data_IF_014316953602
#
_entry.id   IF_014316953602
#
_cell.length_a   1.000
_cell.length_b   1.000
_cell.length_c   1.000
_cell.angle_alpha   90.00
_cell.angle_beta   90.00
_cell.angle_gamma   90.00
#
_symmetry.space_group_name_H-M   'P 1'
#
loop_
_entity.id
_entity.type
_entity.pdbx_description
1 polymer ?
#
# COMPACT_ATOMS: atom_id res chain seq x y z
N UNK A 1 -10.38 -17.90 7.05
CA UNK A 1 -8.79 -18.35 6.57
C UNK A 1 -8.34 -18.30 5.55
N UNK A 2 -9.04 -18.77 4.62
CA UNK A 2 -8.39 -18.44 2.99
C UNK A 2 -7.60 -17.35 2.38
N UNK A 3 -8.31 -16.09 2.96
CA UNK A 3 -8.23 -14.59 2.14
C UNK A 3 -6.49 -13.97 2.75
N UNK A 4 -6.41 -14.39 3.81
CA UNK A 4 -5.36 -13.90 4.42
C UNK A 4 -3.64 -14.87 3.69
N UNK A 5 -3.99 -16.37 3.93
CA UNK A 5 -2.63 -17.27 3.27
C UNK A 5 -2.22 -16.30 1.90
N UNK A 6 -3.32 -15.64 0.76
CA UNK A 6 -2.74 -15.81 -0.20
C UNK A 6 -1.43 -14.49 -0.17
N UNK A 7 -1.52 -13.43 0.43
CA UNK A 7 -0.22 -12.38 0.50
C UNK A 7 0.88 -12.89 1.20
N UNK A 8 0.79 -13.92 2.23
CA UNK A 8 2.16 -14.62 2.67
C UNK A 8 2.27 -15.56 1.49
N UNK A 9 2.13 -16.39 1.43
CA UNK A 9 1.93 -17.83 0.42
C UNK A 9 2.24 -16.98 -1.06
N UNK A 10 1.88 -16.29 -1.75
CA UNK A 10 1.82 -15.77 -2.55
C UNK A 10 3.39 -14.70 -3.19
N UNK A 11 2.50 -13.86 -2.62
CA UNK A 11 3.59 -12.58 -2.47
C UNK A 11 5.09 -12.40 -1.72
N UNK A 12 4.73 -13.11 -0.45
CA UNK A 12 6.14 -12.99 0.46
C UNK A 12 6.52 -14.04 -0.30
N UNK A 13 6.42 -15.31 -0.46
CA UNK A 13 7.03 -16.67 -0.94
C UNK A 13 7.27 -16.46 -2.05
N UNK A 14 7.07 -15.51 -2.88
CA UNK A 14 8.10 -15.15 -4.88
C UNK A 14 9.31 -14.69 -4.08
N UNK A 15 8.53 -13.41 -3.24
CA UNK A 15 9.94 -12.38 -2.90
C UNK A 15 11.40 -13.31 -2.47
N UNK A 16 10.67 -14.60 -1.12
CA UNK A 16 11.63 -15.41 -0.56
C UNK A 16 12.12 -16.07 -2.00
N UNK A 17 11.60 -16.61 -2.80
CA UNK A 17 12.44 -17.44 -3.88
C UNK A 17 13.37 -16.89 -5.35
N UNK A 18 13.09 -15.39 -5.49
CA UNK A 18 13.81 -14.62 -5.69
C UNK A 18 14.86 -14.14 -4.94
N UNK A 19 14.71 -14.47 -3.74
CA UNK A 19 15.66 -14.73 -3.01
C UNK A 19 16.82 -15.32 -2.88
N UNK A 20 16.25 -16.21 -2.69
CA UNK A 20 16.95 -17.85 -2.77
C UNK A 20 17.82 -17.85 -4.13
N UNK A 21 17.01 -17.39 -5.65
CA UNK A 21 17.72 -17.22 -7.05
C UNK A 21 18.89 -16.45 -6.80
N UNK A 22 18.76 -15.09 -6.03
CA UNK A 22 20.28 -14.21 -5.71
C UNK A 22 21.04 -15.11 -5.43
N UNK A 23 20.85 -15.26 -4.21
CA UNK A 23 21.81 -16.31 -2.62
C UNK A 23 22.21 -17.21 -3.80
N UNK A 24 21.87 -18.44 -4.42
CA UNK A 24 22.37 -19.55 -5.34
C UNK A 24 23.18 -19.14 -6.52
N UNK A 25 22.62 -18.35 -7.03
CA UNK A 25 22.90 -18.06 -8.43
C UNK A 25 21.98 -18.55 -9.55
N UNK A 26 21.63 -18.03 -9.99
CA UNK A 26 20.51 -18.12 -11.23
C UNK A 26 20.64 -19.38 -12.09
N UNK A 27 21.95 -19.69 -12.51
CA UNK A 27 22.36 -20.97 -13.05
C UNK A 27 22.52 -21.89 -12.55
N UNK A 28 23.07 -22.04 -11.38
CA UNK A 28 22.71 -22.91 -10.51
C UNK A 28 21.11 -23.27 -9.67
N UNK A 29 20.39 -22.43 -9.44
CA UNK A 29 19.46 -22.55 -9.26
C UNK A 29 18.42 -23.43 -10.38
N UNK A 30 18.63 -23.16 -11.75
CA UNK A 30 18.25 -23.75 -12.86
C UNK A 30 18.27 -24.93 -13.43
N UNK A 31 20.22 -25.36 -12.73
CA UNK A 31 20.48 -26.63 -12.93
C UNK A 31 19.90 -27.78 -11.73
N UNK A 32 19.42 -27.10 -10.23
CA UNK A 32 19.05 -27.82 -9.85
C UNK A 32 17.44 -28.07 -9.27
N UNK A 33 16.67 -26.95 -10.11
CA UNK A 33 15.40 -27.19 -10.42
C UNK A 33 15.21 -28.70 -11.80
N UNK A 34 16.12 -28.97 -12.41
CA UNK A 34 16.42 -29.95 -13.58
C UNK A 34 16.18 -31.21 -12.76
N UNK A 35 17.46 -31.20 -11.67
CA UNK A 35 17.72 -32.31 -11.37
C UNK A 35 16.66 -32.88 -10.78
N UNK A 36 16.10 -32.02 -9.63
CA UNK A 36 15.07 -32.16 -8.68
C UNK A 36 14.04 -33.04 -9.66
N UNK A 37 13.16 -31.77 -10.56
CA UNK A 37 12.28 -32.76 -11.01
C UNK A 37 12.83 -34.11 -12.16
N UNK A 38 13.90 -34.01 -12.43
CA UNK A 38 14.10 -35.24 -13.09
C UNK A 38 13.98 -36.73 -11.76
N UNK A 39 14.38 -36.44 -10.54
CA UNK A 39 14.45 -37.56 -9.60
C UNK A 39 13.12 -37.43 -8.95
N UNK A 40 12.51 -36.54 -8.93
CA UNK A 40 11.29 -36.80 -8.06
C UNK A 40 9.83 -36.59 -8.91
N UNK A 41 10.07 -36.79 -10.33
CA UNK A 41 8.70 -36.67 -11.45
C UNK A 41 7.76 -37.84 -10.83
N UNK A 42 6.59 -37.26 -10.83
CA UNK A 42 5.38 -37.88 -10.50
C UNK A 42 5.41 -38.18 -8.67
N UNK A 43 6.10 -37.42 -8.13
CA UNK A 43 5.92 -38.08 -6.42
C UNK A 43 5.89 -37.18 -5.65
N UNK A 44 5.52 -37.25 -4.32
CA UNK A 44 5.33 -36.36 -3.40
C UNK A 44 6.94 -35.76 -2.77
N UNK A 45 6.70 -34.40 -2.82
CA UNK A 45 8.37 -34.08 -1.97
C UNK A 45 8.05 -33.02 -1.08
N UNK A 46 9.09 -32.88 -0.60
CA UNK A 46 9.21 -32.38 0.73
C UNK A 46 10.34 -30.47 0.37
N UNK A 47 10.50 -29.61 0.96
CA UNK A 47 11.56 -28.63 0.47
C UNK A 47 12.63 -28.95 0.66
N UNK A 48 13.14 -30.24 1.78
CA UNK A 48 14.77 -30.69 2.06
C UNK A 48 14.69 -31.26 0.58
N UNK A 49 14.02 -31.87 -0.19
CA UNK A 49 14.30 -32.42 -1.62
C UNK A 49 14.99 -31.39 -2.76
N UNK A 50 14.23 -30.31 -2.69
CA UNK A 50 14.87 -28.91 -3.35
C UNK A 50 16.03 -28.52 -2.76
N UNK A 51 16.00 -28.49 -1.65
CA UNK A 51 17.35 -27.83 -1.21
C UNK A 51 18.49 -28.37 -1.01
N UNK A 52 18.72 -29.70 -0.89
CA UNK A 52 19.23 -30.66 -1.38
C UNK A 52 20.05 -30.43 -2.88
N UNK A 53 19.21 -30.28 -4.24
CA UNK A 53 19.59 -30.37 -4.92
C UNK A 53 20.48 -28.50 -5.20
N UNK A 54 19.88 -27.08 -4.70
CA UNK A 54 20.27 -26.49 -4.59
C UNK A 54 21.79 -26.17 -3.74
N UNK A 55 22.02 -26.82 -3.02
CA UNK A 55 22.93 -27.12 -2.46
C UNK A 55 23.83 -27.85 -3.16
N UNK A 56 23.79 -28.60 -3.72
CA UNK A 56 24.56 -29.49 -4.77
C UNK A 56 25.13 -28.94 -6.03
N UNK A 57 24.46 -27.93 -6.34
CA UNK A 57 24.59 -27.12 -7.33
C UNK A 57 25.35 -26.00 -7.27
N UNK A 58 24.82 -25.13 -6.27
CA UNK A 58 25.77 -23.86 -5.70
C UNK A 58 26.49 -23.95 -4.80
N UNK A 59 27.06 -25.22 -4.22
CA UNK A 59 27.88 -25.16 -2.99
C UNK A 59 27.41 -24.65 -2.16
N UNK A 60 26.67 -23.63 -1.57
CA UNK A 60 26.40 -23.05 -0.35
C UNK A 60 25.76 -23.71 0.59
N UNK A 61 25.74 -24.02 1.80
CA UNK A 61 24.50 -24.14 2.90
C UNK A 61 23.66 -23.71 3.01
N UNK A 62 22.62 -24.22 2.82
CA UNK A 62 21.16 -23.63 2.87
C UNK A 62 20.44 -23.48 4.47
N UNK A 63 21.12 -24.53 4.47
CA UNK A 63 20.06 -24.94 6.23
C UNK A 63 20.20 -23.62 7.28
N UNK A 64 20.75 -22.81 7.31
CA UNK A 64 21.20 -21.72 8.03
C UNK A 64 20.07 -20.33 7.58
N UNK A 65 20.22 -20.68 5.91
CA UNK A 65 19.22 -19.34 5.44
C UNK A 65 18.06 -19.99 5.57
N UNK A 66 17.43 -21.05 5.41
CA UNK A 66 15.92 -21.94 5.72
C UNK A 66 15.65 -21.49 6.89
N UNK A 67 16.54 -21.43 8.23
CA UNK A 67 15.86 -21.09 9.44
C UNK A 67 15.93 -19.90 9.87
N UNK A 68 16.58 -19.06 9.22
CA UNK A 68 16.28 -17.70 9.47
C UNK A 68 15.07 -17.13 8.28
N UNK A 69 15.04 -17.47 7.50
CA UNK A 69 14.30 -17.03 6.16
C UNK A 69 12.68 -17.37 6.48
N UNK A 70 12.81 -18.88 6.80
CA UNK A 70 11.25 -19.37 6.86
C UNK A 70 10.92 -19.80 8.11
N UNK A 71 11.70 -19.61 8.94
CA UNK A 71 11.13 -20.43 10.51
C UNK A 71 11.31 -18.90 11.34
N UNK A 72 11.39 -17.87 10.98
CA UNK A 72 11.21 -16.61 11.90
C UNK A 72 10.47 -15.60 11.50
N UNK A 73 10.28 -14.49 12.03
CA UNK A 73 8.95 -13.52 11.81
C UNK A 73 9.81 -12.33 11.44
N UNK A 74 8.93 -11.71 10.79
CA UNK A 74 9.09 -10.22 10.68
C UNK A 74 10.27 -9.77 9.70
N UNK A 75 10.54 -8.61 9.11
CA UNK A 75 11.34 -7.57 8.11
C UNK A 75 12.43 -6.75 8.74
N UNK A 76 13.68 -7.30 7.94
CA UNK A 76 14.63 -6.47 8.70
C UNK A 76 14.51 -5.16 7.86
N UNK A 77 15.50 -4.04 8.17
CA UNK A 77 15.73 -2.78 7.98
C UNK A 77 16.74 -2.33 7.29
N UNK A 78 17.29 -2.18 6.10
CA UNK A 78 18.49 -1.59 5.47
C UNK A 78 18.73 0.00 5.16
N UNK A 79 19.36 0.41 5.45
CA UNK A 79 20.23 1.87 5.07
C UNK A 79 21.33 1.87 5.68
N UNK A 80 21.92 2.81 4.42
CA UNK A 80 23.27 3.16 4.40
C UNK A 80 23.56 4.64 5.29
N UNK A 81 24.93 4.08 5.28
CA UNK A 81 26.24 5.22 6.52
C UNK A 81 26.60 5.35 5.44
N UNK A 82 26.91 6.58 4.95
CA UNK A 82 27.89 7.18 4.33
C UNK A 82 28.49 8.28 4.79
N UNK A 83 30.05 8.46 4.20
CA UNK A 83 30.91 9.39 4.43
C UNK A 83 31.21 9.88 3.22
N UNK A 84 31.62 11.08 3.13
CA UNK A 84 31.70 12.36 2.00
C UNK A 84 32.88 12.38 2.19
N UNK A 85 34.09 12.51 0.94
CA UNK A 85 35.60 13.26 1.34
C UNK A 85 35.49 14.10 -0.28
N UNK A 86 36.21 15.02 -0.43
CA UNK A 86 36.32 15.61 -1.98
C UNK A 86 34.82 15.04 -2.78
N UNK A 87 34.16 15.45 -2.27
CA UNK A 87 32.82 14.62 -3.37
C UNK A 87 32.43 13.41 -3.58
N UNK A 88 34.05 12.32 -2.93
CA UNK A 88 33.56 10.86 -3.16
C UNK A 88 33.19 10.13 -1.88
N UNK A 89 32.32 9.03 -2.21
CA UNK A 89 32.38 8.10 -1.17
C UNK A 89 33.78 7.23 -0.26
N UNK A 90 34.28 7.80 0.40
CA UNK A 90 35.09 7.62 1.80
C UNK A 90 34.60 6.61 2.50
N UNK A 91 33.20 6.24 2.83
CA UNK A 91 32.88 4.89 3.50
C UNK A 91 31.20 4.68 3.01
N UNK A 92 30.79 3.79 2.70
CA UNK A 92 29.53 3.53 2.24
C UNK A 92 29.38 2.02 3.29
N UNK A 93 28.38 2.10 4.02
CA UNK A 93 27.80 0.52 4.78
C UNK A 93 26.26 0.91 4.52
N UNK A 94 26.24 -0.68 4.16
CA UNK A 94 24.44 -0.95 4.82
C UNK A 94 24.47 -1.66 6.45
N UNK A 95 24.04 -0.25 6.58
CA UNK A 95 23.29 -0.50 7.93
C UNK A 95 22.08 -1.76 8.28
N UNK A 96 22.06 -2.90 9.04
CA UNK A 96 20.69 -3.83 9.17
C UNK A 96 20.28 -3.48 10.40
N UNK A 97 19.04 -3.59 11.26
CA UNK A 97 18.45 -3.17 12.08
C UNK A 97 17.34 -4.68 11.62
N UNK A 98 17.04 -5.34 13.00
CA UNK A 98 16.04 -6.59 13.53
C UNK A 98 14.91 -5.91 13.19
N UNK A 99 14.03 -7.24 12.84
CA UNK A 99 12.56 -6.15 12.65
C UNK A 99 12.27 -5.77 13.93
N UNK A 100 11.27 -5.11 13.61
CA UNK A 100 10.54 -3.99 14.66
C UNK A 100 8.98 -5.16 15.28
N UNK A 101 8.44 -5.76 14.67
CA UNK A 101 7.98 -6.95 14.72
C UNK A 101 8.15 -8.67 14.49
N UNK A 102 8.58 -8.80 15.35
CA UNK A 102 7.54 -8.94 16.60
C UNK A 102 8.46 -8.28 17.10
N UNK A 103 7.99 -7.81 18.38
CA UNK A 103 9.25 -6.66 19.47
C UNK A 103 9.73 -7.64 20.17
N UNK A 104 11.07 -7.26 20.26
CA UNK A 104 12.34 -8.00 20.80
C UNK A 104 13.07 -8.89 19.69
N UNK A 105 12.88 -8.99 18.38
CA UNK A 105 13.72 -9.39 17.59
C UNK A 105 14.74 -9.39 17.94
N UNK A 106 15.69 -10.46 16.98
CA UNK A 106 17.05 -10.06 17.39
C UNK A 106 18.05 -10.16 15.93
N UNK A 107 16.78 -11.10 14.97
CA UNK A 107 17.41 -11.40 13.81
C UNK A 107 18.15 -10.64 12.86
N UNK A 108 19.56 -10.85 12.62
CA UNK A 108 20.04 -9.89 11.20
C UNK A 108 19.83 -11.36 10.07
N UNK A 109 19.15 -11.00 9.09
CA UNK A 109 19.20 -12.07 8.45
C UNK A 109 20.26 -11.73 7.13
N UNK A 110 20.70 -12.54 6.22
CA UNK A 110 21.80 -12.36 5.44
C UNK A 110 20.94 -12.18 4.31
N UNK A 111 21.58 -11.44 3.49
CA UNK A 111 20.49 -10.84 1.86
C UNK A 111 22.06 -10.97 1.12
N UNK A 112 21.74 -11.11 -0.37
CA UNK A 112 22.40 -11.35 -1.33
C UNK A 112 21.52 -10.21 -2.39
N UNK A 113 21.85 -8.48 -2.48
CA UNK A 113 21.61 -7.61 -3.25
C UNK A 113 22.76 -7.38 -3.92
N UNK A 114 21.80 -6.02 -4.63
CA UNK A 114 22.82 -5.06 -5.51
C UNK A 114 22.81 -3.68 -4.77
N UNK A 115 23.92 -2.61 -4.71
CA UNK A 115 23.89 -1.22 -4.63
C UNK A 115 24.12 -0.65 -5.79
N UNK A 116 23.40 0.31 -6.50
CA UNK A 116 22.98 0.84 -7.68
C UNK A 116 23.10 2.67 -7.00
N UNK A 117 24.07 3.07 -8.02
CA UNK A 117 24.64 4.72 -7.86
C UNK A 117 24.10 5.19 -9.26
N UNK A 118 23.58 6.41 -9.55
CA UNK A 118 22.39 6.91 -10.12
C UNK A 118 22.66 7.89 -10.46
N UNK A 119 22.85 8.75 -11.71
CA UNK A 119 23.07 10.28 -11.60
C UNK A 119 22.40 10.78 -12.74
N UNK A 120 22.06 12.48 -12.42
CA UNK A 120 21.02 13.03 -13.58
C UNK A 120 21.77 13.13 -14.76
N UNK A 121 21.78 12.89 -16.24
CA UNK A 121 22.41 13.13 -17.32
C UNK A 121 21.38 13.56 -17.95
N UNK A 122 21.08 15.05 -18.30
CA UNK A 122 20.12 16.06 -18.65
C UNK A 122 19.22 15.92 -18.07
N UNK A 123 17.49 15.45 -18.54
CA UNK A 123 16.66 14.81 -18.08
C UNK A 123 15.99 13.73 -17.62
N UNK A 124 17.38 12.72 -17.35
CA UNK A 124 17.00 11.36 -16.91
C UNK A 124 17.96 11.03 -15.60
N UNK A 125 17.26 10.08 -15.12
CA UNK A 125 17.85 9.90 -13.53
C UNK A 125 18.85 8.06 -14.46
N UNK A 126 19.91 7.61 -14.33
CA UNK A 126 20.28 6.58 -14.56
C UNK A 126 21.50 6.07 -14.76
N UNK A 127 21.44 4.83 -13.77
CA UNK A 127 22.56 4.06 -13.75
C UNK A 127 23.85 4.08 -13.96
N UNK A 128 24.58 4.66 -13.07
CA UNK A 128 26.13 4.87 -14.10
C UNK A 128 27.18 3.67 -13.26
N UNK A 129 26.41 3.17 -11.72
CA UNK A 129 27.64 1.82 -11.31
C UNK A 129 26.72 0.72 -10.51
N UNK A 130 26.77 -0.34 -10.13
CA UNK A 130 26.03 -1.42 -9.48
C UNK A 130 27.31 -2.62 -9.15
N UNK A 131 26.93 -2.70 -7.81
CA UNK A 131 28.18 -3.63 -7.27
C UNK A 131 27.11 -4.61 -6.57
N UNK A 132 27.24 -5.75 -6.85
CA UNK A 132 26.47 -6.78 -5.57
C UNK A 132 27.60 -7.60 -4.26
N UNK A 133 26.77 -7.78 -3.31
CA UNK A 133 27.45 -8.19 -2.63
C UNK A 133 26.59 -9.03 -1.79
N UNK A 134 27.14 -9.74 -0.34
CA UNK A 134 26.41 -10.51 0.81
C UNK A 134 26.45 -9.53 1.88
N UNK A 135 25.41 -9.27 2.33
CA UNK A 135 25.15 -8.75 3.27
C UNK A 135 24.99 -9.25 4.81
N UNK A 136 25.56 -9.10 6.21
CA UNK A 136 25.37 -10.02 6.88
C UNK A 136 25.56 -8.89 8.05
N UNK A 137 25.42 -9.63 9.28
CA UNK A 137 25.57 -9.06 10.72
C UNK A 137 24.75 -7.47 10.48
N UNK A 138 25.21 -6.46 11.33
CA UNK A 138 24.27 -5.13 11.84
C UNK A 138 24.93 -4.48 10.58
N UNK A 139 26.80 -3.95 10.22
CA UNK A 139 26.71 -3.96 9.26
C UNK A 139 27.50 -4.01 8.21
N UNK A 140 27.43 -3.82 7.05
CA UNK A 140 28.41 -4.21 5.85
C UNK A 140 28.82 -3.19 4.91
N UNK A 141 30.01 -3.58 4.61
CA UNK A 141 31.04 -2.12 4.01
C UNK A 141 30.77 -2.35 2.56
N UNK A 142 30.05 -1.76 1.26
CA UNK A 142 30.25 -1.59 -0.39
C UNK A 142 31.28 -0.88 -0.33
N UNK A 143 32.36 -2.33 -0.31
CA UNK A 143 33.95 -1.47 -1.02
C UNK A 143 34.01 -1.35 -2.27
N UNK A 144 33.00 -2.11 -3.42
CA UNK A 144 33.52 -1.34 -4.52
C UNK A 144 32.99 -0.55 -4.91
N UNK A 145 32.42 0.29 -4.28
CA UNK A 145 31.87 1.65 -4.51
C UNK A 145 32.45 2.77 -3.85
N UNK A 146 33.80 2.06 -3.13
CA UNK A 146 34.61 3.54 -2.41
C UNK A 146 35.53 4.13 -3.27
N UNK A 147 35.54 5.59 -3.36
CA UNK A 147 36.16 6.28 -4.19
C UNK A 147 35.32 6.95 -5.29
N UNK A 148 34.65 6.23 -5.47
CA UNK A 148 33.35 6.59 -6.44
C UNK A 148 32.84 8.47 -6.26
N UNK A 149 32.55 8.90 -7.17
CA UNK A 149 31.71 10.22 -7.29
C UNK A 149 30.47 9.95 -6.79
N UNK A 150 30.26 11.30 -5.76
CA UNK A 150 29.10 11.27 -4.93
C UNK A 150 27.58 11.43 -5.88
N UNK A 151 27.01 10.31 -6.13
CA UNK A 151 25.73 10.30 -6.74
C UNK A 151 24.13 10.84 -6.06
N UNK A 152 23.70 11.28 -7.45
CA UNK A 152 22.36 12.26 -6.95
C UNK A 152 21.73 10.79 -6.06
N UNK A 153 21.45 9.37 -6.60
CA UNK A 153 20.76 8.05 -5.96
C UNK A 153 21.24 7.51 -5.87
N UNK A 154 21.62 7.04 -4.27
CA UNK A 154 22.42 5.82 -3.90
C UNK A 154 21.00 4.70 -3.44
N UNK A 155 21.03 3.29 -4.40
CA UNK A 155 19.83 2.78 -4.22
C UNK A 155 20.04 1.58 -3.51
N UNK A 156 20.00 0.89 -2.28
CA UNK A 156 20.12 0.00 -1.91
C UNK A 156 19.47 -1.13 -2.36
N UNK A 157 19.23 -2.81 -2.50
CA UNK A 157 18.61 -3.65 -3.04
C UNK A 157 18.37 -3.15 -4.53
N UNK A 158 19.03 -2.63 -5.47
CA UNK A 158 18.68 -2.10 -6.43
C UNK A 158 18.54 -3.48 -7.26
N UNK A 159 17.82 -3.82 -8.34
CA UNK A 159 17.43 -4.59 -8.67
C UNK A 159 15.97 -6.26 -8.11
N UNK A 160 15.97 -5.84 -6.81
CA UNK A 160 14.54 -5.73 -6.24
C UNK A 160 14.58 -7.48 -5.46
N UNK A 161 16.66 -7.56 -5.05
CA UNK A 161 16.87 -8.94 -5.28
C UNK A 161 16.11 -9.53 -4.16
N UNK A 162 16.27 -8.72 -2.69
CA UNK A 162 15.94 -9.42 -1.55
C UNK A 162 14.98 -8.48 -1.00
N UNK A 163 14.26 -9.63 0.38
CA UNK A 163 13.10 -8.93 0.74
C UNK A 163 13.58 -8.40 2.19
N UNK A 164 13.37 -6.94 2.37
CA UNK A 164 14.11 -5.86 3.20
C UNK A 164 12.87 -4.96 3.36
N UNK A 165 13.02 -4.12 4.01
CA UNK A 165 12.81 -2.84 3.93
C UNK A 165 13.95 -2.02 3.76
N UNK A 166 13.92 -0.85 2.74
CA UNK A 166 14.88 0.01 2.16
C UNK A 166 14.89 1.25 2.60
N UNK A 167 15.73 1.78 3.05
CA UNK A 167 15.64 3.59 3.41
C UNK A 167 16.41 3.77 2.62
N UNK A 168 16.25 5.67 2.22
CA UNK A 168 17.34 6.20 1.58
C UNK A 168 17.39 6.96 2.42
N UNK A 169 19.10 7.74 1.64
CA UNK A 169 19.49 8.78 2.75
C UNK A 169 18.96 10.64 1.84
N UNK A 170 18.76 11.47 2.79
CA UNK A 170 18.18 12.69 2.47
C UNK A 170 18.51 13.49 0.98
N UNK A 171 19.61 13.21 0.15
CA UNK A 171 19.90 13.43 -1.29
C UNK A 171 19.55 12.46 -2.07
N UNK A 172 19.42 11.42 -1.75
CA UNK A 172 18.37 10.29 -2.92
C UNK A 172 16.92 10.65 -2.34
N UNK A 173 16.21 11.24 -1.50
CA UNK A 173 14.79 11.82 -1.61
C UNK A 173 14.36 13.25 -2.27
N UNK A 174 15.37 13.89 -2.19
CA UNK A 174 15.48 14.71 -2.87
C UNK A 174 15.96 14.95 -4.05
N UNK A 175 16.54 13.94 -4.68
CA UNK A 175 16.73 13.17 -6.17
C UNK A 175 15.42 13.49 -7.02
N UNK A 176 14.35 12.49 -5.82
CA UNK A 176 13.46 11.32 -6.36
C UNK A 176 12.44 12.70 -6.77
N UNK A 177 12.05 13.79 -5.75
CA UNK A 177 10.79 15.30 -6.05
C UNK A 177 11.07 15.57 -7.42
N UNK A 178 11.99 15.29 -8.13
CA UNK A 178 12.10 15.73 -9.49
C UNK A 178 12.49 14.94 -10.51
N UNK A 179 12.75 13.49 -10.26
CA UNK A 179 13.34 12.55 -11.30
C UNK A 179 13.23 11.33 -11.34
N UNK A 180 11.95 11.23 -9.77
CA UNK A 180 11.85 9.62 -10.31
C UNK A 180 10.64 9.16 -11.27
N UNK A 181 10.27 9.96 -12.26
CA UNK A 181 9.39 9.58 -13.67
C UNK A 181 10.28 9.67 -14.19
N UNK A 182 11.80 9.93 -14.65
CA UNK A 182 12.83 10.63 -15.37
C UNK A 182 13.99 8.95 -15.48
N UNK A 183 13.51 7.81 -14.22
CA UNK A 183 14.45 6.68 -14.43
C UNK A 183 13.43 5.72 -15.63
N UNK A 184 14.45 5.18 -16.68
CA UNK A 184 13.71 4.43 -17.51
C UNK A 184 13.48 2.94 -17.16
N UNK A 185 14.18 2.58 -15.93
CA UNK A 185 13.47 1.05 -15.97
C UNK A 185 12.61 0.64 -14.68
N UNK A 186 11.39 0.02 -15.17
CA UNK A 186 10.24 0.35 -14.26
C UNK A 186 10.13 -0.80 -13.35
N UNK A 187 11.07 -1.52 -13.54
CA UNK A 187 11.49 -2.17 -12.23
C UNK A 187 12.37 -1.63 -10.80
N UNK A 188 12.73 -0.47 -11.22
CA UNK A 188 13.35 0.75 -10.41
C UNK A 188 12.50 1.93 -10.00
N UNK A 189 11.73 1.71 -10.70
CA UNK A 189 10.61 2.85 -10.28
C UNK A 189 9.54 2.21 -9.54
N UNK A 190 8.96 0.71 -9.63
CA UNK A 190 8.33 0.58 -8.85
C UNK A 190 9.30 0.01 -7.75
N UNK A 191 10.20 -0.56 -7.65
CA UNK A 191 11.31 -0.28 -6.35
C UNK A 191 11.47 0.87 -5.59
N UNK A 192 11.65 1.54 -6.48
CA UNK A 192 11.25 3.00 -5.44
C UNK A 192 10.26 3.45 -4.96
N UNK A 193 8.95 2.86 -5.78
CA UNK A 193 7.85 3.77 -5.60
C UNK A 193 7.49 2.60 -4.01
N UNK A 194 7.80 1.81 -3.75
CA UNK A 194 7.58 0.80 -2.82
C UNK A 194 8.34 1.26 -1.71
N UNK A 195 9.65 1.73 -1.95
CA UNK A 195 10.58 2.35 -0.66
C UNK A 195 9.83 3.54 -0.12
N UNK A 196 9.39 4.50 -1.02
CA UNK A 196 9.03 5.76 -0.57
C UNK A 196 7.78 5.77 0.51
N UNK A 197 6.97 4.95 -0.32
CA UNK A 197 5.75 4.27 0.78
C UNK A 197 5.90 3.92 1.99
N UNK A 198 6.71 2.98 2.00
CA UNK A 198 7.17 2.39 3.32
C UNK A 198 7.75 3.14 4.42
N UNK A 199 8.65 3.64 3.79
CA UNK A 199 9.09 5.17 4.68
C UNK A 199 8.09 6.14 4.96
N UNK A 200 7.29 6.83 4.13
CA UNK A 200 5.77 7.25 4.87
C UNK A 200 4.79 6.62 5.58
N UNK A 201 4.78 4.72 5.69
CA UNK A 201 4.15 4.18 6.27
C UNK A 201 4.86 3.96 7.97
N UNK A 202 6.42 3.94 7.73
CA UNK A 202 7.01 4.02 9.25
C UNK A 202 7.60 5.60 9.54
N UNK A 203 6.74 6.10 9.07
CA UNK A 203 6.88 7.62 9.73
C UNK A 203 8.50 8.61 9.21
N UNK A 204 9.06 8.07 8.23
CA UNK A 204 10.56 7.99 7.80
C UNK A 204 10.43 9.45 7.05
N UNK A 205 9.22 9.11 6.11
CA UNK A 205 9.24 10.51 5.17
C UNK A 205 7.78 11.08 5.18
N UNK A 206 7.68 12.59 5.66
CA UNK A 206 6.23 12.82 5.28
C UNK A 206 5.01 12.38 4.36
N UNK A 207 3.87 12.96 4.84
CA UNK A 207 3.04 12.57 3.85
C UNK A 207 2.94 13.85 2.58
N UNK A 208 3.53 14.74 2.82
CA UNK A 208 3.94 16.22 1.95
C UNK A 208 4.56 15.87 0.98
N UNK A 209 5.85 15.74 1.69
CA UNK A 209 7.13 14.82 0.85
C UNK A 209 6.91 13.73 0.13
N UNK A 210 6.03 12.73 0.29
CA UNK A 210 5.23 11.35 -0.74
C UNK A 210 4.30 12.02 -1.66
N UNK A 211 3.67 12.91 -0.91
CA UNK A 211 2.73 13.56 -2.21
C UNK A 211 3.53 14.12 -2.75
N UNK A 212 4.23 15.16 -2.96
CA UNK A 212 4.99 15.73 -4.02
C UNK A 212 5.72 14.65 -4.65
N UNK A 213 6.38 13.84 -4.30
CA UNK A 213 7.16 12.94 -5.42
C UNK A 213 6.24 12.50 -5.94
N UNK A 214 5.13 11.83 -5.71
CA UNK A 214 4.10 10.96 -6.40
C UNK A 214 3.81 11.58 -7.55
N UNK A 215 3.18 12.82 -7.22
CA UNK A 215 2.77 14.14 -7.86
C UNK A 215 3.47 14.39 -9.25
N UNK A 216 5.36 14.40 -8.84
CA UNK A 216 6.22 14.58 -10.05
C UNK A 216 6.28 13.56 -11.00
N UNK A 217 6.04 12.79 -10.68
CA UNK A 217 6.65 11.31 -10.98
C UNK A 217 5.17 10.50 -12.26
N UNK A 218 3.89 10.93 -11.25
CA UNK A 218 2.87 9.83 -12.18
C UNK A 218 2.78 9.86 -13.47
N UNK A 219 2.58 11.25 -14.05
CA UNK A 219 2.14 11.21 -15.24
C UNK A 219 3.05 10.48 -16.22
N UNK A 220 4.89 10.29 -15.67
CA UNK A 220 5.68 9.55 -16.64
C UNK A 220 5.03 7.71 -16.38
N UNK A 221 4.92 7.43 -15.44
CA UNK A 221 4.56 6.17 -15.19
C UNK A 221 4.00 5.63 -16.37
N UNK A 222 4.02 4.34 -16.89
CA UNK A 222 4.17 3.40 -18.07
C UNK A 222 3.28 1.89 -17.67
N UNK A 223 3.38 1.87 -16.74
CA UNK A 223 2.42 0.67 -16.11
C UNK A 223 1.56 1.29 -15.35
N UNK A 224 0.15 0.38 -15.89
CA UNK A 224 -1.02 0.88 -15.41
C UNK A 224 -1.23 0.17 -13.85
N UNK A 225 -0.91 -0.65 -13.59
CA UNK A 225 -0.75 -1.48 -12.27
C UNK A 225 -0.43 -0.81 -11.18
N UNK A 226 0.64 0.12 -11.94
CA UNK A 226 1.35 0.77 -10.37
C UNK A 226 0.48 2.03 -10.31
N UNK A 227 0.52 2.99 -11.91
CA UNK A 227 -0.46 3.97 -11.33
C UNK A 227 -1.87 3.72 -10.38
N UNK A 228 -2.45 2.52 -10.57
CA UNK A 228 -3.73 1.53 -10.09
C UNK A 228 -3.31 2.27 -8.17
N UNK A 229 -1.98 1.54 -7.92
CA UNK A 229 -1.67 1.48 -6.64
C UNK A 229 -1.32 2.68 -6.33
N UNK A 230 -0.61 3.33 -6.97
CA UNK A 230 -0.07 4.68 -6.49
C UNK A 230 -1.89 5.80 -6.50
N UNK A 231 -2.68 5.28 -7.16
CA UNK A 231 -3.93 6.21 -6.80
C UNK A 231 -4.43 6.14 -5.81
N UNK A 232 -4.10 4.80 -4.94
CA UNK A 232 -4.55 4.08 -3.72
C UNK A 232 -3.76 5.03 -2.57
N UNK A 233 -2.77 4.48 -3.08
CA UNK A 233 -1.68 5.05 -1.94
C UNK A 233 -2.02 6.92 -1.75
N UNK A 234 -1.83 7.64 -2.85
CA UNK A 234 -2.17 9.21 -3.07
C UNK A 234 -3.38 9.21 -1.91
N UNK A 235 -4.41 8.58 -1.81
CA UNK A 235 -5.71 8.84 -1.46
C UNK A 235 -5.73 8.77 -0.20
N UNK A 236 -4.82 7.25 0.32
CA UNK A 236 -4.39 6.86 1.86
C UNK A 236 -3.16 8.20 2.13
N UNK A 237 -2.24 8.44 1.67
CA UNK A 237 -1.85 9.74 2.15
C UNK A 237 -2.58 10.70 2.58
N UNK A 238 -2.88 11.35 1.59
CA UNK A 238 -4.21 12.46 1.67
C UNK A 238 -4.80 12.49 3.23
N UNK A 239 -5.58 11.20 3.18
CA UNK A 239 -6.96 11.23 3.72
C UNK A 239 -6.31 10.55 5.47
N UNK A 240 -5.30 9.74 5.43
CA UNK A 240 -4.76 9.38 6.46
C UNK A 240 -3.51 9.43 7.42
N UNK A 241 -2.83 9.54 6.34
CA UNK A 241 -1.01 9.76 6.68
C UNK A 241 -0.75 11.53 6.58
N UNK A 242 -1.69 12.75 6.10
CA UNK A 242 -0.86 13.69 6.42
C UNK A 242 -1.63 14.34 7.21
N UNK A 243 -0.67 15.49 8.14
CA UNK A 243 -0.87 15.92 9.08
C UNK A 243 -2.45 16.79 9.00
N UNK A 244 -3.52 17.02 9.61
CA UNK A 244 -4.80 17.49 9.91
C UNK A 244 -5.47 19.02 9.56
N UNK A 245 -3.38 19.61 9.42
CA UNK A 245 -3.55 20.89 9.27
C UNK A 245 -2.89 20.96 7.66
N UNK A 246 -1.96 19.80 7.24
CA UNK A 246 -2.10 20.09 6.11
C UNK A 246 -3.00 19.64 4.90
N UNK A 247 -3.65 19.13 5.46
CA UNK A 247 -4.90 17.64 4.71
C UNK A 247 -5.31 18.21 3.62
N UNK A 248 -6.48 19.25 3.66
CA UNK A 248 -7.14 19.86 2.74
C UNK A 248 -6.31 20.62 1.35
N UNK A 249 -5.21 21.29 2.05
CA UNK A 249 -4.15 22.27 0.83
C UNK A 249 -3.45 21.26 0.34
N UNK A 250 -3.53 19.92 0.78
CA UNK A 250 -2.70 18.61 0.00
C UNK A 250 -3.80 18.13 -1.16
N UNK A 251 -4.91 17.57 -0.78
CA UNK A 251 -6.13 17.21 -1.45
C UNK A 251 -6.21 18.12 -2.49
N UNK A 252 -6.30 19.68 -2.39
CA UNK A 252 -6.60 20.46 -3.60
C UNK A 252 -5.15 20.47 -4.55
N UNK A 253 -4.10 20.24 -4.15
CA UNK A 253 -3.30 19.95 -4.89
C UNK A 253 -2.92 18.90 -5.66
N UNK A 254 -3.38 18.09 -5.10
CA UNK A 254 -3.17 16.30 -5.66
C UNK A 254 -4.55 16.37 -6.79
N UNK A 255 -5.77 16.98 -5.66
CA UNK A 255 -7.29 16.82 -7.13
C UNK A 255 -6.75 17.19 -8.29
N UNK A 256 -6.49 18.82 -8.50
CA UNK A 256 -5.65 19.48 -9.61
C UNK A 256 -4.83 18.69 -10.08
N UNK A 257 -3.43 18.53 -9.81
CA UNK A 257 -2.40 17.70 -10.55
C UNK A 257 -3.72 16.97 -11.38
N UNK A 258 -4.28 15.88 -10.47
CA UNK A 258 -4.82 14.97 -10.72
C UNK A 258 -5.86 15.26 -12.70
N UNK A 259 -6.45 15.90 -12.13
CA UNK A 259 -7.39 16.60 -13.40
C UNK A 259 -6.99 17.19 -14.55
N UNK A 260 -5.75 17.60 -14.33
CA UNK A 260 -4.46 18.14 -15.27
C UNK A 260 -4.02 16.94 -16.37
N UNK A 261 -3.75 16.36 -15.41
CA UNK A 261 -2.78 14.80 -15.61
C UNK A 261 -4.44 13.99 -16.74
N UNK A 262 -5.31 14.23 -16.25
CA UNK A 262 -6.62 13.43 -16.80
C UNK A 262 -6.67 14.15 -18.07
N UNK A 263 -6.73 15.30 -18.55
CA UNK A 263 -6.74 16.38 -19.25
C UNK A 263 -5.94 15.90 -20.73
N UNK A 264 -4.96 15.68 -20.27
CA UNK A 264 -3.93 15.32 -21.54
C UNK A 264 -3.90 13.58 -21.53
N UNK A 265 -4.49 12.53 -20.96
CA UNK A 265 -4.22 11.23 -21.00
C UNK A 265 -4.91 11.21 -22.56
N UNK A 266 -4.35 10.15 -23.17
CA UNK A 266 -4.69 9.44 -24.31
C UNK A 266 -6.30 9.11 -24.29
N UNK A 267 -7.22 9.88 -24.74
CA UNK A 267 -8.57 9.56 -24.95
C UNK A 267 -8.86 8.04 -25.59
N UNK A 268 -9.87 7.74 -24.94
CA UNK A 268 -10.49 6.21 -24.62
C UNK A 268 -8.78 5.21 -24.23
N UNK A 269 -8.07 5.41 -23.45
CA UNK A 269 -6.84 4.82 -22.87
C UNK A 269 -7.17 4.53 -21.38
N UNK A 270 -7.04 3.17 -21.24
CA UNK A 270 -7.02 2.44 -19.78
C UNK A 270 -6.07 3.81 -18.92
N UNK A 271 -4.95 4.76 -19.03
CA UNK A 271 -4.88 5.22 -18.09
C UNK A 271 -5.63 6.74 -17.81
N UNK A 272 -6.37 7.12 -19.06
CA UNK A 272 -7.42 7.86 -18.98
C UNK A 272 -8.86 7.41 -18.17
N UNK A 273 -9.13 6.43 -17.76
CA UNK A 273 -9.95 5.50 -16.94
C UNK A 273 -9.33 5.36 -15.68
N UNK A 274 -7.95 4.76 -15.34
CA UNK A 274 -7.12 5.54 -14.05
C UNK A 274 -7.59 6.57 -13.72
N UNK A 275 -7.09 7.57 -14.37
CA UNK A 275 -6.92 9.01 -13.67
C UNK A 275 -8.43 9.76 -12.88
N UNK A 276 -9.62 9.19 -13.96
CA UNK A 276 -10.81 9.56 -13.72
C UNK A 276 -10.94 8.75 -12.77
N UNK A 277 -11.04 7.77 -11.94
CA UNK A 277 -10.79 7.07 -10.65
C UNK A 277 -10.17 7.90 -9.62
N UNK A 278 -9.37 8.29 -9.68
CA UNK A 278 -8.29 9.19 -9.14
C UNK A 278 -8.98 9.79 -8.63
N UNK A 279 -9.48 10.89 -9.89
CA UNK A 279 -9.59 11.96 -9.82
C UNK A 279 -11.30 11.93 -8.73
N UNK A 280 -11.90 11.12 -9.07
CA UNK A 280 -13.33 11.07 -8.45
C UNK A 280 -13.19 10.98 -7.40
N UNK A 281 -11.78 9.97 -6.49
CA UNK A 281 -11.75 9.71 -5.18
C UNK A 281 -11.03 11.30 -4.14
N UNK A 282 -10.54 12.06 -5.15
CA UNK A 282 -9.96 13.58 -4.32
C UNK A 282 -10.45 14.74 -4.33
N UNK A 283 -11.24 14.38 -5.56
CA UNK A 283 -12.55 15.66 -5.75
C UNK A 283 -12.62 16.67 -4.68
N UNK A 284 -12.52 18.01 -5.02
CA UNK A 284 -13.00 18.84 -4.14
C UNK A 284 -14.44 19.29 -4.20
N UNK A 285 -14.91 20.25 -3.43
CA UNK A 285 -16.11 21.45 -3.71
C UNK A 285 -15.81 22.18 -4.91
N UNK A 286 -14.52 22.41 -4.89
CA UNK A 286 -14.30 23.32 -5.90
C UNK A 286 -14.18 22.93 -7.71
N UNK A 287 -14.18 21.70 -7.24
CA UNK A 287 -13.93 20.48 -8.58
C UNK A 287 -15.12 19.78 -9.11
N UNK A 288 -16.28 20.08 -8.29
CA UNK A 288 -17.40 19.28 -8.71
C UNK A 288 -18.35 19.72 -10.06
N UNK A 289 -17.90 20.76 -10.47
CA UNK A 289 -18.36 21.15 -12.17
C UNK A 289 -17.36 20.12 -13.00
N UNK A 290 -16.36 19.83 -12.59
CA UNK A 290 -15.69 19.46 -13.80
C UNK A 290 -16.11 17.89 -13.64
N UNK A 291 -16.15 17.59 -12.37
CA UNK A 291 -16.52 16.04 -12.17
C UNK A 291 -18.11 15.73 -12.57
N UNK A 292 -18.89 17.01 -12.39
CA UNK A 292 -19.75 16.72 -13.05
C UNK A 292 -20.11 16.74 -14.80
N UNK A 293 -19.23 17.42 -15.37
CA UNK A 293 -19.16 17.73 -16.74
C UNK A 293 -18.70 16.14 -17.67
N UNK A 294 -17.96 15.49 -16.39
CA UNK A 294 -17.47 13.89 -16.38
C UNK A 294 -18.58 13.05 -16.82
N UNK A 295 -18.86 13.53 -15.76
CA UNK A 295 -20.66 12.34 -15.48
C UNK A 295 -21.64 12.50 -16.77
N UNK A 296 -21.91 13.97 -17.41
CA UNK A 296 -22.61 14.56 -18.76
C UNK A 296 -21.72 13.96 -19.84
N UNK A 297 -20.58 13.21 -19.93
CA UNK A 297 -19.80 12.59 -21.55
C UNK A 297 -19.22 13.94 -21.77
N UNK A 298 -18.75 15.08 -21.16
CA UNK A 298 -17.99 16.14 -21.76
C UNK A 298 -16.62 15.51 -21.55
N UNK A 299 -15.95 14.36 -21.39
CA UNK A 299 -14.49 14.43 -21.44
C UNK A 299 -14.54 13.44 -22.53
N UNK A 300 -13.60 13.81 -23.66
CA UNK A 300 -13.46 13.09 -24.95
C UNK A 300 -12.76 11.72 -24.91
N UNK A 301 -13.66 10.81 -25.47
CA UNK A 301 -12.67 9.45 -25.67
C UNK A 301 -13.25 8.69 -23.99
N UNK A 302 -13.59 8.99 -23.12
CA UNK A 302 -14.06 8.88 -21.82
C UNK A 302 -15.43 8.18 -21.80
N UNK A 303 -15.35 6.38 -22.37
CA UNK A 303 -16.88 5.34 -22.40
C UNK A 303 -17.37 5.50 -20.56
N UNK A 304 -18.21 6.07 -20.58
CA UNK A 304 -18.92 6.29 -19.31
C UNK A 304 -20.16 4.98 -19.36
N UNK A 305 -19.27 3.87 -18.97
CA UNK A 305 -20.08 2.56 -18.60
C UNK A 305 -20.66 2.38 -16.99
N UNK A 306 -20.98 1.15 -17.18
CA UNK A 306 -22.33 1.26 -15.67
C UNK A 306 -21.11 1.19 -14.23
N UNK A 307 -19.86 0.86 -14.46
CA UNK A 307 -19.29 1.00 -13.07
C UNK A 307 -18.59 2.69 -13.12
N UNK A 308 -18.55 3.22 -14.02
CA UNK A 308 -17.75 4.89 -13.91
C UNK A 308 -18.79 5.23 -14.24
N UNK A 309 -19.62 5.52 -14.31
CA UNK A 309 -21.20 6.51 -14.29
C UNK A 309 -21.81 6.39 -12.59
N UNK A 310 -21.62 4.98 -11.62
CA UNK A 310 -21.83 5.09 -10.62
C UNK A 310 -20.73 5.57 -9.78
N UNK A 311 -19.53 5.10 -9.87
CA UNK A 311 -18.54 5.48 -9.59
C UNK A 311 -18.43 7.27 -8.96
N UNK A 312 -18.49 7.68 -10.48
CA UNK A 312 -18.84 9.33 -10.70
C UNK A 312 -19.99 9.88 -9.43
N UNK A 313 -21.21 9.25 -9.89
CA UNK A 313 -21.88 9.68 -9.32
C UNK A 313 -21.95 9.58 -7.58
N UNK A 314 -21.53 8.26 -6.94
CA UNK A 314 -21.34 8.41 -5.89
C UNK A 314 -20.20 9.39 -5.40
N UNK A 315 -19.19 9.90 -5.87
CA UNK A 315 -18.46 10.72 -5.35
C UNK A 315 -19.08 11.98 -5.44
N UNK A 316 -19.99 12.20 -6.52
CA UNK A 316 -20.97 13.60 -6.07
C UNK A 316 -22.11 13.66 -5.31
N UNK A 317 -22.44 12.45 -5.05
CA UNK A 317 -23.27 12.38 -3.61
C UNK A 317 -23.14 12.08 -2.12
N UNK A 318 -21.61 11.51 -2.53
CA UNK A 318 -20.69 12.02 -1.43
C UNK A 318 -20.55 13.26 -0.60
N UNK A 319 -20.32 13.87 -1.66
CA UNK A 319 -19.94 15.56 -1.42
C UNK A 319 -21.39 16.41 -1.29
N UNK A 320 -22.36 15.94 -1.67
CA UNK A 320 -23.79 16.50 -1.58
C UNK A 320 -24.13 17.21 -2.82
N UNK A 321 -23.31 17.13 -3.86
CA UNK A 321 -23.54 17.72 -5.11
C UNK A 321 -24.54 16.86 -5.85
N UNK A 322 -25.34 15.85 -5.39
CA UNK A 322 -26.45 14.76 -5.93
C UNK A 322 -27.20 14.37 -4.66
N UNK A 323 -28.45 14.53 -5.19
CA UNK A 323 -29.56 13.60 -4.00
C UNK A 323 -29.49 12.27 -4.12
N UNK A 324 -30.83 11.92 -3.24
CA UNK A 324 -31.29 10.54 -3.08
C UNK A 324 -32.37 10.45 -4.47
N UNK A 325 -32.94 11.27 -4.86
CA UNK A 325 -33.72 10.95 -6.09
C UNK A 325 -32.65 10.93 -7.57
N UNK A 326 -31.14 11.83 -7.08
CA UNK A 326 -29.94 11.58 -8.46
C UNK A 326 -30.13 10.34 -8.45
N UNK A 327 -29.82 9.52 -7.79
CA UNK A 327 -29.70 8.00 -6.84
C UNK A 327 -30.39 6.79 -7.57
N UNK A 328 -31.59 7.23 -7.44
CA UNK A 328 -33.14 6.94 -8.06
C UNK A 328 -33.45 6.62 -9.77
N UNK A 329 -32.98 8.48 -10.08
CA UNK A 329 -32.99 8.26 -11.50
C UNK A 329 -31.90 7.26 -12.39
N UNK A 330 -30.45 7.27 -11.60
CA UNK A 330 -29.54 6.71 -12.40
C UNK A 330 -30.12 5.24 -12.13
N UNK A 331 -30.44 4.52 -11.09
CA UNK A 331 -30.94 3.07 -11.00
C UNK A 331 -31.95 2.75 -12.00
N UNK A 332 -33.09 3.47 -12.10
CA UNK A 332 -34.24 3.75 -13.08
C UNK A 332 -33.82 3.28 -14.49
N UNK A 333 -32.05 3.98 -14.88
CA UNK A 333 -31.87 3.29 -15.91
C UNK A 333 -31.35 1.70 -16.62
N UNK A 334 -30.61 1.40 -15.56
CA UNK A 334 -30.60 -0.06 -15.48
C UNK A 334 -30.91 -0.48 -13.86
N UNK A 335 -31.08 -1.76 -13.91
CA UNK A 335 -31.82 -2.43 -12.55
C UNK A 335 -30.88 -3.57 -12.28
N UNK A 336 -29.95 -3.66 -12.84
CA UNK A 336 -28.61 -4.77 -12.62
C UNK A 336 -28.63 -4.96 -11.05
N UNK A 337 -27.76 -6.11 -10.94
CA UNK A 337 -27.67 -6.59 -9.34
C UNK A 337 -26.11 -5.39 -9.20
N UNK A 338 -25.63 -5.12 -10.33
CA UNK A 338 -24.31 -4.56 -9.85
C UNK A 338 -25.08 -2.65 -9.48
N UNK A 339 -25.84 -2.19 -10.63
CA UNK A 339 -26.04 -0.84 -10.14
C UNK A 339 -27.43 -0.81 -9.01
N UNK A 340 -27.84 -1.96 -7.96
CA UNK A 340 -28.60 -1.78 -6.88
C UNK A 340 -27.35 -2.07 -5.92
N UNK A 341 -25.85 -2.39 -5.95
CA UNK A 341 -25.04 -2.36 -5.48
C UNK A 341 -24.28 -1.06 -5.47
N UNK A 342 -24.44 -0.20 -6.18
CA UNK A 342 -23.66 1.24 -6.23
C UNK A 342 -24.90 1.79 -5.68
N UNK A 343 -26.21 1.70 -6.11
CA UNK A 343 -27.15 2.56 -5.16
C UNK A 343 -27.35 2.31 -3.84
N UNK A 344 -27.13 1.40 -3.62
CA UNK A 344 -27.00 0.73 -2.04
C UNK A 344 -25.51 1.65 -1.33
N UNK A 345 -24.47 1.60 -2.04
CA UNK A 345 -23.17 2.54 -1.62
C UNK A 345 -23.96 4.11 -1.66
N UNK A 346 -24.01 4.54 -2.65
CA UNK A 346 -24.76 5.42 -2.62
C UNK A 346 -25.42 6.22 -2.09
N UNK A 347 -26.54 5.46 -1.55
CA UNK A 347 -27.59 5.50 -0.47
C UNK A 347 -26.66 5.95 1.09
N UNK A 348 -26.07 4.96 1.05
CA UNK A 348 -24.86 4.97 2.56
C UNK A 348 -23.89 6.18 2.33
N UNK A 349 -23.60 6.73 1.16
CA UNK A 349 -22.56 8.20 1.52
C UNK A 349 -23.39 9.20 1.75
N UNK A 350 -24.91 9.63 1.05
CA UNK A 350 -25.63 10.35 1.38
C UNK A 350 -24.66 11.43 2.69
N UNK A 351 -24.30 12.77 2.99
CA UNK A 351 -23.52 13.14 4.24
C UNK A 351 -24.37 13.91 4.82
N UNK A 352 -25.68 13.20 5.28
CA UNK A 352 -26.37 13.25 6.41
C UNK A 352 -26.66 12.51 7.22
N UNK A 353 -26.23 12.54 8.63
CA UNK A 353 -27.38 12.14 10.49
C UNK A 353 -27.67 10.87 9.77
N UNK A 354 -28.67 10.92 9.39
CA UNK A 354 -30.22 9.91 8.81
C UNK A 354 -29.48 9.18 8.03
N UNK A 355 -29.23 9.36 7.06
CA UNK A 355 -28.30 8.37 6.08
C UNK A 355 -27.22 7.66 6.65
N UNK A 356 -26.57 8.00 7.86
CA UNK A 356 -25.72 7.39 8.49
C UNK A 356 -26.21 6.39 9.70
N UNK A 357 -27.44 6.78 9.64
CA UNK A 357 -28.37 6.06 10.84
C UNK A 357 -28.83 4.62 10.09
N UNK A 358 -29.52 5.23 8.91
CA UNK A 358 -29.87 4.14 7.95
C UNK A 358 -28.91 2.64 7.54
N UNK A 359 -27.58 3.74 7.09
CA UNK A 359 -26.86 2.47 6.39
C UNK A 359 -26.34 1.53 7.75
N UNK A 360 -26.06 2.40 9.09
CA UNK A 360 -25.49 1.52 10.72
C UNK A 360 -26.83 0.62 10.82
N UNK A 361 -27.93 0.47 10.59
CA UNK A 361 -28.77 -0.26 11.10
C UNK A 361 -29.06 -1.26 9.77
N UNK A 362 -28.92 -1.12 8.70
CA UNK A 362 -28.77 -2.10 7.76
C UNK A 362 -27.43 -2.94 7.99
N UNK A 363 -26.24 -2.68 8.46
CA UNK A 363 -25.04 -3.51 8.59
C UNK A 363 -25.54 -4.14 10.04
N UNK A 364 -26.20 -3.98 10.86
CA UNK A 364 -26.12 -4.31 11.95
C UNK A 364 -27.44 -5.46 11.90
N UNK A 365 -28.42 -4.90 11.35
CA UNK A 365 -29.80 -5.58 11.90
C UNK A 365 -30.23 -6.52 10.91
N UNK A 366 -29.90 -5.88 9.48
CA UNK A 366 -30.83 -6.51 8.11
C UNK A 366 -29.68 -7.96 8.12
N UNK A 367 -30.65 -9.33 7.69
CA UNK A 367 -29.98 -10.19 6.49
C UNK A 367 -29.57 -9.96 5.11
N UNK A 368 -28.37 -9.21 4.99
CA UNK A 368 -28.04 -9.06 3.63
C UNK A 368 -26.82 -9.36 3.29
N UNK A 369 -26.43 -9.90 1.76
CA UNK A 369 -25.43 -10.52 1.26
C UNK A 369 -23.93 -9.63 1.51
N UNK A 370 -23.14 -10.23 1.77
CA UNK A 370 -21.62 -10.01 1.60
C UNK A 370 -21.65 -8.83 0.78
N UNK A 371 -21.47 -9.00 -1.03
CA UNK A 371 -21.95 -8.07 -1.53
C UNK A 371 -22.81 -6.48 -1.01
N UNK A 372 -23.85 -6.62 -0.87
CA UNK A 372 -24.39 -5.50 0.02
C UNK A 372 -23.45 -4.78 0.86
N UNK A 373 -23.41 -5.84 2.19
CA UNK A 373 -22.32 -5.10 3.38
C UNK A 373 -20.95 -4.52 3.04
N UNK A 374 -20.64 -4.94 1.84
CA UNK A 374 -19.36 -4.63 1.75
C UNK A 374 -19.61 -3.11 1.14
N UNK A 375 -20.80 -2.90 0.24
CA UNK A 375 -20.59 -1.76 -0.64
C UNK A 375 -21.68 -0.64 0.23
N UNK A 376 -22.49 -0.94 1.25
CA UNK A 376 -22.94 -0.41 2.28
C UNK A 376 -21.87 0.43 3.19
N UNK A 377 -21.22 -0.32 3.64
CA UNK A 377 -19.77 0.10 4.01
C UNK A 377 -18.88 1.33 3.65
N UNK A 378 -18.57 0.59 2.41
CA UNK A 378 -17.81 1.97 1.46
C UNK A 378 -18.48 2.74 1.56
N UNK A 379 -20.05 3.23 1.45
CA UNK A 379 -20.63 4.38 1.60
C UNK A 379 -20.83 5.26 2.59
N UNK A 380 -20.85 4.31 3.82
CA UNK A 380 -20.76 4.62 5.27
C UNK A 380 -19.41 5.39 5.49
N UNK A 381 -18.59 4.99 5.17
CA UNK A 381 -16.71 4.64 6.12
C UNK A 381 -16.20 5.84 5.34
N UNK A 382 -16.84 7.52 4.88
CA UNK A 382 -16.51 8.21 3.75
C UNK A 382 -15.23 9.21 5.07
N UNK A 383 -14.06 9.37 4.17
CA UNK A 383 -13.24 10.33 4.90
C UNK A 383 -13.38 11.64 4.97
N UNK A 384 -14.60 12.10 3.89
CA UNK A 384 -15.11 13.08 4.07
C UNK A 384 -15.74 13.92 4.96
N UNK A 385 -16.57 12.88 6.08
CA UNK A 385 -17.64 12.60 6.49
C UNK A 385 -17.56 12.52 7.79
N UNK A 386 -16.15 12.47 7.92
CA UNK A 386 -15.48 12.37 9.98
C UNK A 386 -15.98 12.55 10.56
N UNK A 387 -16.88 14.04 10.83
CA UNK A 387 -17.52 14.84 11.68
C UNK A 387 -19.12 13.54 11.89
N UNK A 388 -19.43 13.29 11.08
CA UNK A 388 -20.83 12.42 11.01
C UNK A 388 -20.31 11.16 11.63
N UNK A 389 -18.98 10.93 11.16
CA UNK A 389 -18.65 9.16 12.16
C UNK A 389 -18.41 9.40 13.47
N UNK A 390 -18.03 10.43 13.95
CA UNK A 390 -18.19 10.57 15.31
C UNK A 390 -19.25 9.38 16.61
N UNK A 391 -20.11 9.90 15.70
CA UNK A 391 -21.39 8.74 16.58
C UNK A 391 -21.71 7.56 16.79
N UNK A 392 -20.76 7.22 15.60
CA UNK A 392 -20.41 5.59 15.27
C UNK A 392 -19.02 5.01 16.75
N UNK A 393 -18.29 6.23 16.88
CA UNK A 393 -17.19 5.03 18.03
C UNK A 393 -18.19 3.74 19.09
N UNK A 394 -18.69 4.54 19.78
CA UNK A 394 -19.35 4.04 20.96
C UNK A 394 -19.96 2.73 20.29
N UNK A 395 -21.19 2.73 19.54
CA UNK A 395 -22.07 1.78 18.76
C UNK A 395 -20.83 0.58 18.09
N UNK A 396 -19.97 1.26 17.77
CA UNK A 396 -18.89 -0.11 17.16
C UNK A 396 -18.50 -1.17 18.07
N UNK A 397 -18.03 -0.37 19.57
CA UNK A 397 -17.54 -1.53 20.19
C UNK A 397 -18.20 -2.12 21.03
N UNK A 398 -19.93 -1.39 21.28
CA UNK A 398 -20.78 -1.94 22.07
C UNK A 398 -21.33 -3.49 21.47
N UNK A 399 -21.08 -3.40 20.12
CA UNK A 399 -22.19 -4.47 19.12
C UNK A 399 -21.06 -5.50 18.70
N UNK A 400 -19.86 -5.43 19.23
CA UNK A 400 -18.53 -6.19 19.11
C UNK A 400 -18.63 -7.82 19.24
N UNK A 401 -19.30 -8.16 20.53
CA UNK A 401 -19.30 -9.22 20.85
C UNK A 401 -20.32 -10.02 20.54
N UNK A 402 -21.43 -8.94 20.56
CA UNK A 402 -22.84 -9.54 19.70
C UNK A 402 -22.25 -9.92 18.41
N UNK A 403 -21.55 -9.17 17.65
CA UNK A 403 -21.73 -9.78 16.18
C UNK A 403 -20.88 -10.46 15.90
N UNK A 404 -19.82 -11.07 16.71
CA UNK A 404 -19.07 -12.45 17.01
C UNK A 404 -19.33 -13.62 16.76
N UNK A 405 -20.19 -13.36 18.27
CA UNK A 405 -21.15 -14.31 19.01
C UNK A 405 -21.94 -14.93 17.89
N UNK A 406 -22.67 -14.66 17.11
CA UNK A 406 -24.15 -14.58 16.25
C UNK A 406 -24.32 -14.57 15.13
N UNK A 407 -22.97 -14.29 14.17
CA UNK A 407 -23.03 -14.59 12.57
C UNK A 407 -21.79 -14.90 12.39
N UNK A 408 -21.96 -15.46 11.16
CA UNK A 408 -20.79 -16.43 10.05
C UNK A 408 -19.77 -16.00 10.72
N UNK A 409 -18.64 -16.12 10.63
CA UNK A 409 -16.83 -15.51 11.03
C UNK A 409 -16.83 -14.62 9.69
N UNK A 410 -17.31 -14.74 8.55
CA UNK A 410 -17.09 -13.90 7.35
C UNK A 410 -18.13 -12.67 7.60
N UNK A 411 -19.02 -12.42 8.03
CA UNK A 411 -19.89 -11.69 8.60
C UNK A 411 -18.83 -11.27 9.72
N UNK A 412 -18.77 -11.63 11.34
CA UNK A 412 -18.26 -10.87 12.00
C UNK A 412 -17.03 -10.69 11.58
N UNK A 413 -16.03 -11.03 11.13
CA UNK A 413 -14.42 -10.99 10.58
C UNK A 413 -14.75 -8.96 9.59
N UNK A 414 -15.41 -9.15 8.82
CA UNK A 414 -15.85 -7.91 7.69
C UNK A 414 -16.44 -6.89 8.98
N UNK A 415 -17.47 -7.20 9.65
CA UNK A 415 -18.03 -6.52 10.96
C UNK A 415 -16.70 -5.64 11.64
N UNK A 416 -15.76 -6.47 11.97
CA UNK A 416 -14.68 -5.88 13.10
C UNK A 416 -13.36 -4.97 11.87
N UNK A 417 -13.58 -5.43 10.89
CA UNK A 417 -12.07 -4.90 9.90
C UNK A 417 -12.98 -3.42 9.56
N UNK A 418 -13.80 -3.97 8.99
CA UNK A 418 -14.93 -3.01 7.83
C UNK A 418 -15.41 -1.62 8.88
N UNK A 419 -16.13 -1.98 10.14
CA UNK A 419 -16.93 -0.99 10.64
C UNK A 419 -15.90 -0.36 12.16
N UNK A 420 -14.58 -1.01 12.02
CA UNK A 420 -14.04 -0.48 12.72
C UNK A 420 -13.49 1.44 12.46
N UNK A 421 -13.81 2.20 12.75
CA UNK A 421 -13.71 3.74 12.92
C UNK A 421 -12.69 4.58 12.86
N UNK A 422 -12.10 3.52 11.85
CA UNK A 422 -10.12 4.01 11.51
C UNK A 422 -10.38 5.41 10.55
N UNK A 423 -11.38 6.44 10.14
CA UNK A 423 -12.02 7.37 9.73
C UNK A 423 -11.10 8.56 11.10
N UNK A 424 -11.40 8.06 12.22
CA UNK A 424 -11.35 8.50 13.62
C UNK A 424 -10.08 8.79 14.25
N UNK A 425 -8.87 9.15 13.33
CA UNK A 425 -7.45 8.69 13.67
C UNK A 425 -7.14 9.60 14.72
N UNK A 426 -7.30 8.87 15.68
CA UNK A 426 -6.86 9.45 17.32
C UNK A 426 -6.45 8.63 18.26
N UNK A 427 -5.26 9.25 19.44
CA UNK A 427 -4.78 8.42 20.28
C UNK A 427 -6.08 8.02 21.60
N UNK A 428 -7.47 9.05 21.21
CA UNK A 428 -8.63 8.25 22.19
C UNK A 428 -8.59 7.01 21.30
N UNK A 429 -9.85 7.13 20.19
CA UNK A 429 -9.44 5.95 19.50
C UNK A 429 -8.25 4.44 19.90
N UNK A 430 -6.85 4.64 19.87
CA UNK A 430 -6.06 3.93 20.45
C UNK A 430 -6.67 3.19 21.41
N UNK A 431 -6.66 4.02 22.55
CA UNK A 431 -7.24 4.29 24.10
C UNK A 431 -8.20 3.50 23.84
N UNK A 432 -9.13 3.76 23.93
CA UNK A 432 -10.07 2.78 23.59
C UNK A 432 -10.53 1.87 23.02
N UNK A 433 -9.84 1.22 21.91
CA UNK A 433 -9.61 -0.06 22.18
C UNK A 433 -8.99 -0.83 22.59
N UNK A 434 -7.82 -0.78 23.25
CA UNK A 434 -6.62 -0.92 24.31
C UNK A 434 -7.41 -1.27 25.48
N UNK A 435 -8.70 -0.52 25.82
CA UNK A 435 -9.32 -0.86 26.72
C UNK A 435 -10.41 -1.47 27.09
N UNK A 436 -10.35 -1.37 25.45
CA UNK A 436 -11.88 -3.01 25.22
C UNK A 436 -11.25 -4.34 24.99
N UNK A 437 -10.17 -4.04 24.74
CA UNK A 437 -8.74 -5.66 24.67
C UNK A 437 -8.85 -6.18 25.67
N UNK A 438 -8.11 -4.93 27.24
CA UNK A 438 -8.00 -5.33 28.05
C UNK A 438 -8.55 -5.83 28.85
N UNK A 439 -10.85 -5.25 28.68
CA UNK A 439 -11.66 -5.63 29.79
C UNK A 439 -12.51 -7.09 29.17
N UNK A 440 -11.69 -7.49 27.57
CA UNK A 440 -12.34 -8.27 27.22
C UNK A 440 -11.27 -9.24 26.81
N UNK A 441 -10.31 -9.53 27.46
CA UNK A 441 -8.80 -10.70 27.54
C UNK A 441 -9.35 -12.57 26.99
N UNK A 442 -10.86 -12.57 27.74
CA UNK A 442 -11.17 -13.96 27.08
C UNK A 442 -11.93 -13.95 26.12
N UNK A 443 -12.11 -12.99 25.24
CA UNK A 443 -12.69 -12.77 24.50
C UNK A 443 -12.15 -13.74 23.25
N UNK A 444 -12.65 -14.69 21.85
CA UNK A 444 -11.87 -15.17 21.06
C UNK A 444 -10.64 -14.66 20.46
N UNK A 445 -9.55 -15.37 20.37
CA UNK A 445 -8.46 -14.75 19.70
C UNK A 445 -8.31 -13.88 18.83
N UNK A 446 -9.43 -14.61 17.52
CA UNK A 446 -9.61 -14.23 16.30
C UNK A 446 -9.73 -12.64 16.10
N UNK A 447 -10.54 -11.95 16.98
CA UNK A 447 -11.51 -11.01 17.45
C UNK A 447 -10.51 -10.03 17.87
N UNK A 448 -9.54 -10.87 19.00
CA UNK A 448 -8.21 -9.93 19.38
C UNK A 448 -7.56 -9.40 19.01
N UNK A 449 -7.17 -10.28 17.55
CA UNK A 449 -6.23 -10.11 16.82
C UNK A 449 -6.21 -9.47 15.79
N UNK A 450 -7.81 -9.25 15.02
CA UNK A 450 -8.39 -8.35 13.80
C UNK A 450 -8.27 -7.05 14.52
N UNK A 451 -9.00 -6.38 16.05
CA UNK A 451 -8.79 -5.26 16.61
C UNK A 451 -7.52 -4.42 17.29
N UNK A 452 -6.35 -5.76 17.02
CA UNK A 452 -5.07 -4.99 17.27
C UNK A 452 -4.46 -4.69 16.36
N UNK A 453 -5.16 -5.40 15.11
CA UNK A 453 -4.18 -5.00 13.08
C UNK A 453 -5.39 -3.58 13.05
N UNK A 454 -6.16 -3.53 13.48
CA UNK A 454 -7.09 -2.14 12.99
C UNK A 454 -6.52 -1.22 13.92
N UNK A 455 -6.32 -1.39 15.05
CA UNK A 455 -5.49 -0.72 16.20
C UNK A 455 -4.36 0.25 15.61
N UNK A 456 -3.35 -0.55 14.99
CA UNK A 456 -1.76 -0.50 14.35
C UNK A 456 -1.91 0.36 13.30
N UNK A 457 -3.32 0.34 12.37
CA UNK A 457 -3.17 1.22 11.63
C UNK A 457 -3.72 2.21 11.87
N UNK A 458 -4.72 2.77 13.09
CA UNK A 458 -4.78 4.01 13.42
C UNK A 458 -2.91 4.42 14.32
N UNK A 459 -2.58 3.67 15.42
CA UNK A 459 -1.01 4.01 15.40
C UNK A 459 -0.08 4.76 14.19
N UNK A 460 -0.20 3.76 13.28
CA UNK A 460 0.73 4.22 12.16
C UNK A 460 0.38 5.29 11.80
N UNK A 461 -0.56 5.75 11.76
CA UNK A 461 -1.41 7.19 11.01
C UNK A 461 -1.27 8.45 12.01
N UNK A 462 -1.48 7.73 13.14
CA UNK A 462 -0.80 9.02 14.00
C UNK A 462 0.52 9.49 13.89
N UNK A 463 1.66 8.62 13.68
CA UNK A 463 3.21 8.76 13.47
C UNK A 463 2.89 9.63 12.46
N UNK A 464 2.78 8.93 11.39
CA UNK A 464 3.34 9.32 10.34
C UNK A 464 2.33 10.94 9.80
N UNK A 465 1.05 11.81 10.75
CA UNK A 465 0.94 12.57 10.89
C UNK A 465 1.61 13.67 11.83
N UNK A 466 2.38 12.83 12.58
CA UNK A 466 2.84 13.57 13.34
C UNK A 466 4.28 14.06 13.03
N UNK A 467 4.85 13.28 11.89
CA UNK A 467 6.20 13.39 10.62
C UNK A 467 5.80 14.63 9.92
N UNK A 468 4.37 14.36 9.51
CA UNK A 468 4.38 15.93 8.66
C UNK A 468 3.87 16.91 9.05
N UNK A 469 3.61 17.11 10.31
CA UNK A 469 3.81 18.51 11.11
C UNK A 469 4.72 19.74 10.93
#
# INVERSE_FOLDING_TARGET
MLFRSDGITYAKGASVLQQLVAHTGRENFIAALRNYFAKHAFKNTTLEDLLKELEATSGRELKPWVATWLQTAGVNTLRPEIEIKDNKYSKINILQAPPSIPVGSKELRPHRLAVGLYDIRGEKLIRRESVELDVSGASTSVEGLLGEDLADLLLINDRDMSYAKVRLDDRSINTLKTHIGKIEDELTRSLLWAIIWDMLRDAELSATDFIEILLSGLESETNISVVTQLGVQLHTAVESYANPKNRDALRNKASKKIYEILQRARAGGDFQLQFTRIFASLVTNEQLPELRNILNGNLNGLVLDLDMRWLITNALVERGALSESDLEAELSKDNSLAAQLAHAQGLASIPTADAKAKAWNRLIKEEISSAFREKIHLGFMRTTQRDLLKAWIDPYFENLLEMWGKKSYDISSSYVELCYPITQISQELVDKTNKWIMENDKAAAGLLRLLGEARDTVVRALAAQAKDA
#
